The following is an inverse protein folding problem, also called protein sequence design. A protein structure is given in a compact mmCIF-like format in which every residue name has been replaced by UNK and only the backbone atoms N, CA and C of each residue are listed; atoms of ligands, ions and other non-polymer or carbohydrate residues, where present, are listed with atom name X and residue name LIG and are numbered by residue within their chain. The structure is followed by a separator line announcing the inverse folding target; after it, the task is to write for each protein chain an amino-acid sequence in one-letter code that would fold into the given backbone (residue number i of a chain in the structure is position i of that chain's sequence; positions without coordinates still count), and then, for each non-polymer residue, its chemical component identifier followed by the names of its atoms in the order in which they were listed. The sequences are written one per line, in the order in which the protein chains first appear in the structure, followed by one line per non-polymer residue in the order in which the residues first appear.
data_IF_282862606022
#
_entry.id   IF_282862606022
#
_cell.length_a   1.000
_cell.length_b   1.000
_cell.length_c   1.000
_cell.angle_alpha   90.00
_cell.angle_beta   90.00
_cell.angle_gamma   90.00
#
_symmetry.space_group_name_H-M   'P 1'
#
loop_
_entity.id
_entity.type
_entity.pdbx_description
1 polymer ?
#
# COMPACT_ATOMS: atom_id res chain seq x y z
N UNK A 1 29.86 7.44 18.56
CA UNK A 1 29.74 5.73 18.88
C UNK A 1 29.39 5.35 17.27
N UNK A 2 30.73 5.10 16.24
CA UNK A 2 30.55 4.24 15.29
C UNK A 2 29.66 3.00 15.13
N UNK A 3 28.68 2.80 15.43
CA UNK A 3 27.71 1.83 15.20
C UNK A 3 28.02 0.79 13.98
N UNK A 4 29.08 -0.12 14.36
CA UNK A 4 29.37 -1.19 13.02
C UNK A 4 28.14 -2.29 12.99
N UNK A 5 26.87 -1.33 11.98
CA UNK A 5 25.99 -2.14 11.70
C UNK A 5 26.00 -3.11 10.57
N UNK A 6 26.24 -4.23 11.17
CA UNK A 6 26.20 -5.61 10.25
C UNK A 6 24.80 -5.66 9.82
N UNK A 7 24.58 -6.72 8.76
CA UNK A 7 23.37 -7.23 8.29
C UNK A 7 23.35 -8.48 9.07
N UNK A 8 21.89 -8.51 9.86
CA UNK A 8 21.81 -9.37 10.54
C UNK A 8 21.16 -10.61 9.67
N UNK A 9 21.38 -11.92 9.48
CA UNK A 9 20.54 -12.87 8.64
C UNK A 9 20.61 -13.82 9.70
N UNK A 10 19.19 -13.54 9.73
CA UNK A 10 18.99 -15.29 11.17
C UNK A 10 17.80 -15.95 10.06
N UNK A 11 17.53 -17.09 9.86
CA UNK A 11 17.01 -18.16 9.14
C UNK A 11 15.79 -18.52 9.94
N UNK A 12 15.32 -18.41 11.04
CA UNK A 12 14.52 -18.22 12.06
C UNK A 12 14.01 -17.18 12.91
N UNK A 13 13.13 -17.06 13.85
CA UNK A 13 12.40 -16.11 14.22
C UNK A 13 13.32 -15.13 15.14
N UNK A 14 12.92 -14.00 15.16
CA UNK A 14 13.54 -12.84 15.93
C UNK A 14 12.35 -12.34 16.69
N UNK A 15 12.49 -12.03 18.19
CA UNK A 15 11.92 -11.65 19.25
C UNK A 15 12.57 -10.75 19.67
N UNK A 16 12.32 -9.55 19.69
CA UNK A 16 12.71 -7.93 20.07
C UNK A 16 11.64 -7.74 20.81
N UNK A 17 12.18 -7.79 22.32
CA UNK A 17 11.26 -7.39 23.74
C UNK A 17 11.27 -6.38 23.90
N UNK A 18 10.38 -5.61 24.44
CA UNK A 18 10.27 -4.61 24.38
C UNK A 18 11.61 -3.41 25.45
N UNK A 19 12.45 -4.17 25.92
CA UNK A 19 13.41 -3.51 26.13
C UNK A 19 14.63 -3.61 24.97
N UNK A 20 14.49 -4.63 24.22
CA UNK A 20 15.54 -4.34 23.27
C UNK A 20 15.80 -3.43 22.40
N UNK A 21 16.97 -2.77 21.89
CA UNK A 21 17.18 -2.00 21.16
C UNK A 21 17.63 -2.73 20.04
N UNK A 22 17.68 -2.94 19.00
CA UNK A 22 17.81 -3.40 17.48
C UNK A 22 18.28 -2.47 16.55
N UNK A 23 19.94 -2.03 17.23
CA UNK A 23 20.67 -0.72 16.15
C UNK A 23 21.43 -1.79 15.06
N UNK A 24 20.65 -2.54 14.08
CA UNK A 24 21.07 -2.87 12.72
C UNK A 24 20.65 -2.67 11.18
N UNK A 25 21.88 -2.63 10.75
CA UNK A 25 21.72 -1.77 9.14
C UNK A 25 20.49 -2.79 8.26
N UNK A 26 20.27 -3.94 8.28
CA UNK A 26 19.39 -4.88 7.71
C UNK A 26 19.23 -6.31 8.91
N UNK A 27 17.84 -6.70 9.00
CA UNK A 27 17.68 -7.51 9.66
C UNK A 27 17.16 -8.46 8.87
N UNK A 28 17.36 -9.89 8.09
CA UNK A 28 16.51 -10.77 7.58
C UNK A 28 16.10 -12.08 8.59
N UNK A 29 14.63 -12.14 8.83
CA UNK A 29 14.68 -13.13 9.20
C UNK A 29 13.32 -13.80 9.11
N UNK A 30 12.80 -14.81 9.17
CA UNK A 30 11.53 -15.37 8.97
C UNK A 30 10.24 -15.03 9.62
N UNK A 31 10.18 -15.06 10.57
CA UNK A 31 9.32 -14.33 11.59
C UNK A 31 9.97 -13.34 12.11
N UNK A 32 9.14 -12.48 13.09
CA UNK A 32 9.11 -11.31 13.85
C UNK A 32 8.46 -11.16 14.83
N UNK A 33 8.93 -10.65 16.13
CA UNK A 33 7.72 -10.18 16.74
C UNK A 33 8.35 -9.22 17.13
N UNK A 34 7.99 -7.90 17.21
CA UNK A 34 8.41 -6.66 17.71
C UNK A 34 7.94 -5.76 18.68
N UNK A 35 8.38 -5.90 19.86
CA UNK A 35 7.92 -5.09 20.80
C UNK A 35 9.25 -4.35 21.41
N UNK A 36 10.37 -4.15 20.63
CA UNK A 36 11.22 -3.03 21.11
C UNK A 36 11.26 -2.63 20.29
N UNK A 37 12.78 -1.09 20.67
CA UNK A 37 12.79 -0.07 19.84
C UNK A 37 13.90 -0.86 17.90
N UNK A 38 13.17 -0.54 17.23
CA UNK A 38 13.73 -0.62 15.49
C UNK A 38 14.69 0.39 15.38
N UNK A 39 16.03 0.29 15.10
CA UNK A 39 17.11 1.06 14.52
C UNK A 39 17.48 0.72 13.17
N UNK A 40 16.63 0.54 11.92
CA UNK A 40 17.26 -0.60 10.61
C UNK A 40 16.12 -1.05 9.37
N UNK A 41 16.74 -1.57 8.70
CA UNK A 41 15.94 -2.30 7.50
C UNK A 41 15.13 -3.29 8.39
N UNK A 42 14.26 -4.02 7.78
CA UNK A 42 13.84 -5.03 8.38
C UNK A 42 13.43 -5.84 7.52
N UNK A 43 13.20 -6.72 6.84
CA UNK A 43 12.92 -8.06 6.20
C UNK A 43 12.32 -9.36 6.67
N UNK A 44 11.06 -9.57 6.78
CA UNK A 44 10.72 -10.35 6.90
C UNK A 44 10.31 -11.74 5.61
N UNK A 45 10.31 -13.04 5.81
CA UNK A 45 9.95 -13.46 4.51
C UNK A 45 9.07 -13.90 4.85
N UNK A 46 8.06 -14.15 6.03
CA UNK A 46 6.76 -15.24 6.15
C UNK A 46 5.75 -13.69 7.04
N UNK A 47 5.99 -13.85 8.47
CA UNK A 47 5.13 -13.19 9.30
C UNK A 47 5.81 -12.20 10.09
N UNK A 48 5.27 -10.96 10.22
CA UNK A 48 5.87 -10.24 10.92
C UNK A 48 4.96 -9.13 11.96
N UNK A 49 4.74 -9.84 13.37
CA UNK A 49 4.21 -9.45 14.87
C UNK A 49 4.20 -8.09 14.78
N UNK A 50 3.66 -7.50 14.93
CA UNK A 50 4.33 -5.32 15.52
C UNK A 50 3.67 -5.24 16.96
N UNK A 51 3.88 -5.19 18.12
CA UNK A 51 3.87 -5.24 19.06
C UNK A 51 4.44 -3.93 19.78
N UNK A 52 4.94 -2.96 18.80
CA UNK A 52 5.39 -1.98 19.72
C UNK A 52 4.78 -0.04 19.37
N UNK A 53 5.02 0.28 20.43
CA UNK A 53 4.46 1.82 20.03
C UNK A 53 5.56 2.89 20.26
N UNK A 54 5.63 3.98 19.07
CA UNK A 54 7.05 5.00 18.88
C UNK A 54 6.99 5.10 17.39
N UNK A 55 8.49 5.10 17.46
CA UNK A 55 8.54 5.62 15.66
C UNK A 55 9.59 4.51 15.54
N UNK A 56 9.41 4.58 14.65
CA UNK A 56 10.20 3.40 13.76
C UNK A 56 10.69 4.08 12.60
N UNK A 57 12.43 4.74 12.34
CA UNK A 57 13.10 5.41 11.37
C UNK A 57 13.62 4.80 10.39
N UNK A 58 13.01 3.13 10.19
CA UNK A 58 13.17 2.19 8.80
C UNK A 58 12.73 1.76 8.28
N UNK A 59 12.70 0.89 7.17
CA UNK A 59 12.13 0.34 5.97
C UNK A 59 12.13 -0.69 6.88
N UNK A 60 10.59 -1.45 6.53
CA UNK A 60 10.15 -2.61 6.38
C UNK A 60 9.38 -3.53 5.69
N UNK A 61 9.94 -4.54 5.13
CA UNK A 61 8.88 -5.57 4.11
C UNK A 61 8.94 -6.82 4.65
N UNK A 62 7.42 -7.50 4.22
CA UNK A 62 6.89 -8.53 5.70
C UNK A 62 6.05 -8.55 4.29
N UNK A 63 6.00 -10.65 4.14
CA UNK A 63 5.35 -10.99 3.64
C UNK A 63 3.36 -10.48 4.43
N UNK A 64 3.51 -11.13 5.24
CA UNK A 64 2.43 -10.80 6.31
C UNK A 64 2.79 -9.67 7.54
N UNK A 65 2.08 -8.66 7.89
CA UNK A 65 2.42 -7.97 8.87
C UNK A 65 1.26 -7.92 9.58
N UNK A 66 1.11 -8.52 11.07
CA UNK A 66 0.20 -8.25 11.92
C UNK A 66 0.68 -7.28 12.71
N UNK A 67 -0.33 -5.66 12.69
CA UNK A 67 -0.36 -4.67 14.17
C UNK A 67 -1.14 -5.01 15.26
N UNK A 68 -0.77 -5.34 16.53
CA UNK A 68 -1.63 -5.88 17.45
C UNK A 68 -2.20 -4.32 18.05
N UNK A 69 -3.07 -4.75 18.74
CA UNK A 69 -3.82 -3.91 19.52
C UNK A 69 -3.28 -3.03 20.50
N UNK A 70 -2.72 -2.68 20.92
CA UNK A 70 -1.78 -2.00 21.59
C UNK A 70 -1.12 -1.47 21.09
N UNK A 71 -0.67 -1.64 19.81
CA UNK A 71 0.97 -1.12 19.03
C UNK A 71 0.23 0.32 18.73
N UNK A 72 1.20 1.47 18.91
CA UNK A 72 1.07 2.84 18.10
C UNK A 72 1.92 2.93 17.50
N UNK A 73 2.51 2.60 16.05
CA UNK A 73 3.34 2.86 15.02
C UNK A 73 3.39 3.98 14.52
N UNK A 74 4.70 4.89 14.15
CA UNK A 74 5.02 6.14 13.43
C UNK A 74 5.87 5.32 12.37
N UNK A 75 5.71 5.45 11.57
CA UNK A 75 6.28 4.75 10.06
C UNK A 75 7.00 6.19 9.44
N UNK A 76 8.05 6.69 9.56
CA UNK A 76 8.80 7.73 8.73
C UNK A 76 9.26 6.63 7.40
N UNK A 77 9.01 5.72 7.43
CA UNK A 77 9.54 5.10 5.80
C UNK A 77 8.14 4.36 5.23
N UNK A 78 8.61 4.12 3.68
CA UNK A 78 7.87 3.24 3.11
C UNK A 78 7.65 2.12 3.48
N UNK A 79 6.75 1.09 4.22
CA UNK A 79 5.91 -0.21 4.64
C UNK A 79 5.91 -0.72 3.41
N UNK A 80 6.54 -2.15 3.49
CA UNK A 80 5.93 -2.60 2.36
C UNK A 80 5.35 -4.45 2.57
N UNK A 81 4.08 -4.73 2.31
CA UNK A 81 3.71 -6.18 2.27
C UNK A 81 2.73 -6.77 1.39
N UNK A 82 2.90 -8.08 1.53
CA UNK A 82 1.45 -8.48 0.44
C UNK A 82 0.08 -8.30 1.18
N UNK A 83 0.22 -9.01 2.65
CA UNK A 83 -1.10 -8.54 3.50
C UNK A 83 -0.89 -8.06 4.99
N UNK A 84 -1.09 -7.01 4.83
CA UNK A 84 -1.25 -6.01 6.50
C UNK A 84 -2.56 -5.90 7.70
N UNK A 85 -2.59 -6.51 8.23
CA UNK A 85 -3.67 -6.84 9.16
C UNK A 85 -3.42 -5.51 10.71
N UNK A 86 -4.46 -4.66 10.89
CA UNK A 86 -4.20 -3.79 11.95
C UNK A 86 -5.62 -3.52 12.87
N UNK A 87 -4.80 -3.87 13.63
CA UNK A 87 -5.64 -4.26 14.83
C UNK A 87 -5.55 -2.83 15.80
N UNK A 88 -4.37 -2.42 15.48
CA UNK A 88 -3.94 -1.19 16.40
C UNK A 88 -3.88 0.34 16.00
N UNK A 89 -2.93 1.04 16.31
CA UNK A 89 -2.69 2.52 15.47
C UNK A 89 -1.76 2.27 14.36
N UNK A 90 -1.82 2.94 13.34
CA UNK A 90 -0.71 2.74 12.55
C UNK A 90 -0.61 4.20 12.18
N UNK A 91 0.79 4.67 11.82
CA UNK A 91 0.93 6.09 11.09
C UNK A 91 1.97 5.77 9.80
N UNK A 92 1.60 6.53 8.31
CA UNK A 92 2.85 6.70 7.74
C UNK A 92 2.27 6.08 6.72
N UNK A 93 3.69 5.75 5.45
CA UNK A 93 3.07 5.14 4.01
C UNK A 93 3.07 3.80 3.65
N UNK A 94 2.41 3.43 3.27
CA UNK A 94 1.72 1.90 3.30
C UNK A 94 1.56 1.43 2.40
N UNK A 95 2.47 0.14 1.91
CA UNK A 95 1.88 -0.30 -0.18
C UNK A 95 1.85 -1.83 0.46
N UNK A 96 0.98 -2.38 0.48
CA UNK A 96 0.21 -3.68 0.11
C UNK A 96 -0.27 -3.88 -0.73
N UNK A 97 -0.70 -5.30 -0.55
CA UNK A 97 -1.76 -5.94 -1.70
C UNK A 97 -2.97 -6.10 -1.17
N UNK A 98 -2.78 -6.25 0.06
CA UNK A 98 -4.20 -6.64 0.88
C UNK A 98 -4.33 -5.87 2.19
N UNK A 99 -5.14 -4.85 2.63
CA UNK A 99 -4.81 -4.24 3.66
C UNK A 99 -6.64 -4.55 4.28
N UNK A 100 -6.16 -4.98 5.87
CA UNK A 100 -7.31 -5.74 6.48
C UNK A 100 -7.35 -4.55 7.65
N UNK A 101 -8.24 -3.62 7.97
CA UNK A 101 -8.22 -2.78 8.98
C UNK A 101 -9.46 -3.24 10.19
N UNK A 102 -8.98 -3.86 11.38
CA UNK A 102 -9.92 -4.73 12.32
C UNK A 102 -10.60 -3.73 13.03
N UNK A 103 -11.65 -3.74 13.85
CA UNK A 103 -12.96 -2.95 14.63
C UNK A 103 -12.23 -2.00 15.30
N UNK A 104 -11.17 -1.99 15.70
CA UNK A 104 -10.62 -0.85 16.56
C UNK A 104 -9.05 -0.36 16.09
N UNK A 105 -8.75 -0.77 14.85
CA UNK A 105 -7.90 -0.31 14.16
C UNK A 105 -7.81 0.91 13.79
N UNK A 106 -6.85 1.95 13.65
CA UNK A 106 -6.87 3.27 13.37
C UNK A 106 -5.33 3.24 12.58
N UNK A 107 -5.74 3.36 11.23
CA UNK A 107 -4.85 4.26 10.08
C UNK A 107 -4.62 5.68 9.28
N UNK A 108 -3.67 6.18 9.68
CA UNK A 108 -3.44 7.57 9.47
C UNK A 108 -2.53 7.62 8.59
N UNK A 109 -2.99 8.61 6.88
CA UNK A 109 -1.71 9.05 6.37
C UNK A 109 -1.63 7.78 4.93
N UNK A 110 -0.55 7.71 3.85
CA UNK A 110 -0.51 7.22 3.02
C UNK A 110 -0.68 6.10 2.57
N UNK A 111 -1.99 5.52 2.25
CA UNK A 111 -1.95 4.16 1.82
C UNK A 111 -2.19 3.46 0.23
N UNK A 112 -1.04 3.00 -0.30
CA UNK A 112 -1.39 2.45 -1.20
C UNK A 112 -1.95 1.09 -1.36
N UNK A 113 -2.81 0.47 -1.59
CA UNK A 113 -3.35 -1.32 -1.70
C UNK A 113 -3.83 -1.80 -3.24
N UNK A 114 -3.77 -3.05 -3.33
CA UNK A 114 -4.56 -3.05 -4.49
C UNK A 114 -6.60 -3.24 -3.86
N UNK A 115 -6.36 -4.21 -2.73
CA UNK A 115 -7.78 -4.77 -2.38
C UNK A 115 -7.64 -3.64 -0.70
N UNK A 116 -8.70 -3.27 -0.14
CA UNK A 116 -8.61 -2.91 1.44
C UNK A 116 -10.23 -3.51 1.45
N UNK A 117 -10.04 -3.83 3.08
CA UNK A 117 -11.66 -4.20 4.06
C UNK A 117 -11.33 -3.82 5.24
N UNK A 118 -12.45 -3.30 5.24
CA UNK A 118 -12.47 -2.36 6.67
C UNK A 118 -13.34 -2.95 7.78
N UNK A 119 -12.86 -3.11 8.51
CA UNK A 119 -14.22 -3.94 9.87
C UNK A 119 -15.07 -2.99 10.56
N UNK A 120 -15.96 -3.14 11.17
CA UNK A 120 -17.26 -2.23 11.91
C UNK A 120 -16.16 -1.60 13.16
N UNK A 121 -16.09 -0.30 12.89
CA UNK A 121 -15.10 0.42 14.14
C UNK A 121 -13.82 0.69 13.66
N UNK A 122 -13.51 0.38 12.35
CA UNK A 122 -12.01 0.48 11.59
C UNK A 122 -12.23 2.35 11.55
N UNK A 123 -11.28 3.03 11.49
CA UNK A 123 -11.27 4.06 11.27
C UNK A 123 -10.18 4.56 10.27
N UNK A 124 -9.79 5.00 9.24
CA UNK A 124 -8.88 5.24 8.40
C UNK A 124 -9.09 7.07 8.02
N UNK A 125 -7.94 7.72 7.92
CA UNK A 125 -7.66 9.37 8.25
C UNK A 125 -6.60 9.11 7.10
N UNK A 126 -6.68 9.40 5.60
CA UNK A 126 -5.32 9.96 5.22
C UNK A 126 -5.97 9.31 3.60
N UNK A 127 -4.39 9.87 2.87
CA UNK A 127 -5.07 9.47 1.39
C UNK A 127 -4.75 8.09 1.29
N UNK A 128 -6.04 7.36 0.49
CA UNK A 128 -6.11 6.15 0.16
C UNK A 128 -6.07 6.03 -1.69
N UNK A 129 -4.90 5.06 -2.23
CA UNK A 129 -5.13 4.52 -3.78
C UNK A 129 -5.06 3.37 -3.89
N UNK A 130 -5.84 2.98 -4.90
CA UNK A 130 -6.13 1.92 -4.80
C UNK A 130 -6.06 1.48 -6.48
N UNK A 131 -4.75 0.04 -6.30
CA UNK A 131 -4.75 -0.35 -8.04
C UNK A 131 -3.94 -0.16 -8.43
N UNK A 132 -2.34 0.71 -7.73
CA UNK A 132 -1.48 0.85 -8.38
C UNK A 132 -0.32 -0.42 -8.82
N UNK A 133 -0.99 -1.18 -9.26
CA UNK A 133 -0.21 -3.00 -9.77
C UNK A 133 1.37 -1.75 -10.75
N UNK A 134 2.23 -1.80 -10.39
CA UNK A 134 3.20 -0.95 -11.61
C UNK A 134 2.87 0.43 -11.64
N UNK A 135 4.14 1.47 -11.45
CA UNK A 135 4.09 1.96 -12.54
C UNK A 135 4.91 0.93 -13.61
N UNK A 136 3.90 0.91 -14.80
CA UNK A 136 4.90 0.92 -16.08
C UNK A 136 4.43 2.20 -16.51
N UNK A 137 5.94 3.23 -16.04
CA UNK A 137 6.41 3.99 -17.19
C UNK A 137 5.56 4.07 -18.61
N UNK A 138 4.36 3.98 -19.24
CA UNK A 138 3.95 3.95 -20.60
C UNK A 138 2.75 3.85 -20.99
N UNK A 139 1.64 3.83 -20.23
CA UNK A 139 0.26 3.58 -20.93
C UNK A 139 -0.43 4.44 -19.68
N UNK A 140 -0.68 5.81 -19.80
CA UNK A 140 -1.71 7.03 -19.06
C UNK A 140 -1.47 8.11 -20.17
N UNK A 141 -1.02 8.19 -21.10
CA UNK A 141 -1.44 8.73 -22.35
C UNK A 141 -2.46 7.90 -23.23
N UNK A 142 -4.13 8.46 -22.91
CA UNK A 142 -4.95 9.04 -23.10
C UNK A 142 -5.96 9.29 -22.24
N UNK A 143 -6.34 9.96 -21.20
CA UNK A 143 -8.40 10.17 -21.14
C UNK A 143 -7.99 11.30 -22.16
N UNK A 144 -9.04 10.79 -23.18
CA UNK A 144 -10.18 11.81 -23.43
C UNK A 144 -10.97 11.75 -24.49
N UNK A 145 -12.27 11.77 -24.19
CA UNK A 145 -13.62 11.53 -24.93
C UNK A 145 -14.22 10.53 -24.80
N UNK A 146 -15.82 10.84 -24.23
CA UNK A 146 -16.45 9.72 -24.43
C UNK A 146 -16.90 9.70 -25.82
N UNK A 147 -17.22 8.97 -26.46
CA UNK A 147 -18.08 8.67 -28.02
C UNK A 147 -19.41 8.83 -27.68
N UNK A 148 -20.29 9.83 -28.22
CA UNK A 148 -21.98 9.86 -28.09
C UNK A 148 -22.10 8.92 -28.95
N UNK A 149 -23.22 7.80 -28.89
CA UNK A 149 -23.38 7.22 -29.88
C UNK A 149 -24.33 7.92 -30.93
N UNK A 150 -23.71 8.13 -32.48
CA UNK A 150 -24.31 8.79 -33.16
C UNK A 150 -25.98 7.70 -33.97
N UNK A 151 -26.94 8.26 -33.55
CA UNK A 151 -28.13 8.11 -34.03
C UNK A 151 -27.86 8.20 -35.53
N UNK A 152 -28.71 7.27 -36.33
CA UNK A 152 -28.27 6.97 -37.80
C UNK A 152 -30.24 8.27 -38.04
N UNK A 153 -29.25 9.17 -38.93
CA UNK A 153 -30.47 9.52 -39.78
C UNK A 153 -30.21 10.45 -40.78
N UNK A 154 -31.07 10.02 -41.95
CA UNK A 154 -31.39 11.24 -42.92
C UNK A 154 -30.35 11.24 -44.13
N UNK A 155 -29.94 10.50 -45.15
CA UNK A 155 -29.58 10.87 -46.06
C UNK A 155 -31.31 11.53 -47.01
N UNK A 156 -31.49 12.98 -46.78
CA UNK A 156 -31.82 13.90 -47.49
C UNK A 156 -30.93 15.03 -48.00
N UNK A 157 -30.81 14.37 -49.65
CA UNK A 157 -29.61 15.42 -50.76
C UNK A 157 -30.90 16.08 -51.54
N UNK A 158 -31.38 17.44 -51.19
CA UNK A 158 -31.53 18.11 -51.83
C UNK A 158 -30.93 18.95 -52.69
N UNK A 159 -30.47 18.38 -53.56
CA UNK A 159 -29.99 19.48 -54.60
C UNK A 159 -30.79 19.68 -55.81
N UNK A 160 -31.97 20.62 -56.25
CA UNK A 160 -32.18 20.92 -57.29
C UNK A 160 -32.18 19.75 -58.51
N UNK A 161 -33.05 20.15 -58.99
CA UNK A 161 -33.96 20.02 -60.23
C UNK A 161 -33.09 20.53 -61.25
N UNK A 162 -32.58 20.29 -62.43
CA UNK A 162 -32.55 20.66 -63.58
C UNK A 162 -32.93 19.76 -64.99
N UNK A 163 -34.34 19.99 -65.11
CA UNK A 163 -34.69 19.47 -66.32
C UNK A 163 -34.14 20.13 -67.49
N UNK A 164 -34.28 19.31 -68.74
CA UNK A 164 -35.14 19.03 -70.15
C UNK A 164 -34.48 18.59 -70.84
N UNK A 165 -34.95 17.98 -71.94
CA UNK A 165 -34.82 16.56 -72.58
C UNK A 165 -34.55 16.15 -73.85
N UNK A 166 -33.93 15.09 -74.29
CA UNK A 166 -34.00 14.73 -75.52
C UNK A 166 -35.06 14.56 -76.66
N UNK A 167 -35.27 14.92 -77.41
CA UNK A 167 -35.18 14.63 -79.10
C UNK A 167 -34.57 15.25 -80.00
#
# INVERSE_FOLDING_TARGET
TSGFSRTIRTRGDVHLTSKGDLGSSSVVCRCALIEGRLRGNLHCDDTATINFAGKIPGRISARRILVERKSDVHCFRRVRAESVEIKGRMSGEIVAQIVTIQKKGALEGDVTARAISVEKGGMFSGQLVIGRANLTQGELLEEQKPGIPSVPNSDFSAVSQRPLPAT
#
